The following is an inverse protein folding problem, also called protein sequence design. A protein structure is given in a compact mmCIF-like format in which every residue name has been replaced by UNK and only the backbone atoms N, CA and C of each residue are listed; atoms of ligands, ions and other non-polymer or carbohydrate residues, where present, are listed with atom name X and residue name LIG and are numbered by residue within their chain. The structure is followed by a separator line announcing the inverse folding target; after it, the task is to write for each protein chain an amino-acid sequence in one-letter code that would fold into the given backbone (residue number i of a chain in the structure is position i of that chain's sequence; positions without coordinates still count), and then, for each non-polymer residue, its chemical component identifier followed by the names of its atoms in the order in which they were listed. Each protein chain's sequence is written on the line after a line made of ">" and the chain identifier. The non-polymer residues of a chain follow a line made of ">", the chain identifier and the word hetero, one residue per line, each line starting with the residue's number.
data_IF_971772595780
#
_entry.id   IF_971772595780
#
_cell.length_a   1.000
_cell.length_b   1.000
_cell.length_c   1.000
_cell.angle_alpha   90.00
_cell.angle_beta   90.00
_cell.angle_gamma   90.00
#
_symmetry.space_group_name_H-M   'P 1'
#
loop_
_entity.id
_entity.type
_entity.pdbx_description
1 polymer ?
#
# COMPACT_ATOMS: atom_id res chain seq x y z
N UNK A 1 -6.90 65.85 6.57
CA UNK A 1 -7.84 64.73 5.89
C UNK A 1 -6.87 63.82 5.10
N UNK A 2 -5.60 62.98 5.93
CA UNK A 2 -5.28 62.41 5.46
C UNK A 2 -5.15 60.60 6.09
N UNK A 3 -5.78 59.87 6.02
CA UNK A 3 -6.14 58.84 6.40
C UNK A 3 -7.23 58.11 6.01
N UNK A 4 -6.45 57.31 4.58
CA UNK A 4 -7.70 56.59 3.49
C UNK A 4 -6.95 56.01 2.44
N UNK A 5 -5.67 56.15 2.18
CA UNK A 5 -4.89 55.81 1.27
C UNK A 5 -4.15 54.24 1.37
N UNK A 6 -3.68 54.39 2.84
CA UNK A 6 -3.14 52.44 3.44
C UNK A 6 -4.11 51.46 2.97
N UNK A 7 -5.38 51.68 3.23
CA UNK A 7 -6.71 50.91 3.13
C UNK A 7 -6.16 50.07 1.97
N UNK A 8 -6.57 50.27 1.03
CA UNK A 8 -6.64 49.79 -0.21
C UNK A 8 -5.18 48.77 -0.76
N UNK A 9 -4.25 48.45 -0.72
CA UNK A 9 -3.01 47.77 -0.75
C UNK A 9 -3.41 46.53 0.62
N UNK A 10 -4.02 46.62 1.66
CA UNK A 10 -3.83 45.70 2.61
C UNK A 10 -5.34 44.56 2.36
N UNK A 11 -6.58 45.52 1.92
CA UNK A 11 -7.60 44.79 1.38
C UNK A 11 -7.36 44.06 0.16
N UNK A 12 -6.80 44.22 -0.76
CA UNK A 12 -6.45 43.79 -2.01
C UNK A 12 -5.18 42.33 -1.68
N UNK A 13 -4.56 42.50 -0.98
CA UNK A 13 -3.74 41.63 -0.52
C UNK A 13 -4.59 40.46 0.15
N UNK A 14 -5.48 40.84 1.11
CA UNK A 14 -6.42 39.41 2.04
C UNK A 14 -7.54 38.87 0.94
N UNK A 15 -7.95 39.87 -0.04
CA UNK A 15 -8.93 39.05 -1.05
C UNK A 15 -7.93 38.16 -1.84
N UNK A 16 -6.72 38.12 -2.72
CA UNK A 16 -5.70 37.26 -3.09
C UNK A 16 -5.51 36.51 -2.39
N UNK A 17 -5.10 36.46 -1.19
CA UNK A 17 -4.52 35.54 -0.45
C UNK A 17 -4.91 34.17 -0.16
N UNK A 18 -6.47 33.91 -0.17
CA UNK A 18 -7.29 33.09 -0.07
C UNK A 18 -7.44 31.88 -1.84
N UNK A 19 -6.85 32.87 -2.69
CA UNK A 19 -6.96 32.44 -4.25
C UNK A 19 -5.25 31.75 -4.38
N UNK A 20 -4.58 32.18 -3.79
CA UNK A 20 -3.24 31.52 -3.44
C UNK A 20 -3.19 30.41 -2.65
N UNK A 21 -4.18 30.46 -1.83
CA UNK A 21 -3.55 29.67 -0.48
C UNK A 21 -4.79 28.36 -0.76
N UNK A 22 -5.46 28.13 -1.96
CA UNK A 22 -5.97 26.85 -2.44
C UNK A 22 -5.45 26.07 -2.82
N UNK A 23 -4.63 24.92 -2.18
CA UNK A 23 -3.63 24.21 -2.81
C UNK A 23 -5.17 22.76 -3.15
N UNK A 24 -5.57 22.36 -4.08
CA UNK A 24 -5.78 21.71 -4.22
C UNK A 24 -4.66 20.56 -5.12
N UNK A 25 -5.08 19.26 -4.05
CA UNK A 25 -4.67 17.87 -4.47
C UNK A 25 -4.91 17.31 -5.51
N UNK A 26 -3.91 16.64 -6.16
CA UNK A 26 -4.32 15.73 -7.48
C UNK A 26 -4.21 14.31 -6.47
N UNK A 27 -5.21 13.45 -6.42
CA UNK A 27 -6.03 12.33 -6.34
C UNK A 27 -5.20 11.33 -7.05
N UNK A 28 -4.29 10.35 -7.21
CA UNK A 28 -3.82 9.00 -7.94
C UNK A 28 -4.49 7.83 -7.09
N UNK A 29 -5.13 6.88 -7.63
CA UNK A 29 -5.32 5.63 -7.02
C UNK A 29 -3.99 4.35 -8.32
N UNK A 30 -2.78 4.14 -7.56
CA UNK A 30 -2.29 3.22 -8.44
C UNK A 30 -2.49 1.54 -7.77
N UNK A 31 -2.09 0.95 -8.92
CA UNK A 31 -2.36 -0.55 -8.81
C UNK A 31 -0.77 -1.50 -10.14
N UNK A 32 -1.47 -2.46 -9.11
CA UNK A 32 -0.08 -3.73 -9.94
C UNK A 32 -1.13 -5.23 -10.18
N UNK A 33 -0.86 -5.82 -11.42
CA UNK A 33 -1.60 -7.47 -11.29
C UNK A 33 -0.18 -8.13 -11.64
N UNK A 34 0.07 -9.08 -11.25
CA UNK A 34 1.09 -9.94 -11.76
C UNK A 34 1.11 -11.40 -11.26
N UNK A 35 1.57 -12.37 -12.39
CA UNK A 35 1.36 -13.70 -11.77
C UNK A 35 2.44 -13.89 -10.80
N UNK A 36 2.56 -15.20 -9.86
CA UNK A 36 2.84 -15.27 -9.05
C UNK A 36 2.48 -16.62 -8.18
N UNK A 37 2.81 -17.84 -7.75
CA UNK A 37 3.43 -18.52 -6.86
C UNK A 37 2.21 -18.06 -5.62
N UNK A 38 1.63 -18.95 -4.94
CA UNK A 38 0.98 -18.68 -3.31
C UNK A 38 2.36 -19.79 -3.14
N UNK A 39 1.18 -19.97 -1.70
CA UNK A 39 2.56 -20.30 -0.61
C UNK A 39 2.55 -21.86 -0.89
N UNK A 40 1.46 -22.35 -1.08
CA UNK A 40 0.95 -23.80 -1.55
C UNK A 40 1.92 -24.49 -3.16
N UNK A 41 2.13 -23.31 -3.98
CA UNK A 41 2.98 -23.52 -5.02
C UNK A 41 2.02 -23.16 -6.20
N UNK A 42 0.87 -22.93 -6.12
CA UNK A 42 -0.34 -23.13 -6.92
C UNK A 42 0.05 -21.53 -7.99
N UNK A 43 -0.12 -21.23 -9.06
CA UNK A 43 0.05 -20.20 -10.03
C UNK A 43 -1.12 -19.36 -9.38
N UNK A 44 -1.21 -18.13 -8.79
CA UNK A 44 -2.14 -17.25 -8.80
C UNK A 44 -1.59 -15.58 -9.14
N UNK A 45 -2.90 -14.70 -9.17
CA UNK A 45 -2.97 -12.91 -9.67
C UNK A 45 -2.80 -12.69 -8.61
N UNK A 46 -2.13 -11.66 -8.17
CA UNK A 46 -1.21 -10.62 -6.88
C UNK A 46 -1.72 -9.41 -7.41
N UNK A 47 -2.13 -8.82 -6.43
CA UNK A 47 -2.87 -7.34 -6.63
C UNK A 47 -2.38 -6.24 -5.60
N UNK A 48 -1.90 -5.77 -5.92
CA UNK A 48 -1.50 -4.44 -5.39
C UNK A 48 -2.05 -3.48 -5.66
N UNK A 49 -2.54 -2.27 -4.10
CA UNK A 49 -3.28 -1.25 -4.17
C UNK A 49 -3.05 0.00 -3.65
N UNK A 50 -2.88 1.24 -3.88
CA UNK A 50 -2.78 2.15 -2.91
C UNK A 50 -3.29 3.45 -3.71
N UNK A 51 -3.29 4.39 -2.87
CA UNK A 51 -3.63 5.96 -2.67
C UNK A 51 -2.97 7.05 -3.11
N UNK A 52 -2.67 7.68 -3.37
CA UNK A 52 -2.07 9.50 -3.48
C UNK A 52 -2.55 10.14 -3.40
N UNK A 53 -2.64 11.26 -2.29
CA UNK A 53 -2.93 12.48 -2.67
C UNK A 53 -1.54 13.77 -2.71
N UNK A 54 -1.03 14.09 -3.83
CA UNK A 54 -0.19 14.87 -4.14
C UNK A 54 -0.42 16.68 -4.11
N UNK A 55 0.16 16.92 -3.24
CA UNK A 55 0.23 18.45 -3.18
C UNK A 55 1.35 19.50 -4.02
N UNK A 56 1.06 20.49 -4.36
CA UNK A 56 1.95 21.54 -5.26
C UNK A 56 3.38 22.01 -4.12
N UNK A 57 4.44 21.74 -5.03
CA UNK A 57 5.49 21.30 -4.34
C UNK A 57 5.36 23.05 -3.08
N UNK A 58 4.66 24.10 -3.59
CA UNK A 58 4.09 25.78 -3.19
C UNK A 58 3.88 25.30 -2.06
N UNK A 59 2.86 24.56 -1.50
CA UNK A 59 1.98 24.18 -0.60
C UNK A 59 2.29 23.83 0.67
N UNK A 60 1.91 23.72 1.76
CA UNK A 60 2.53 23.72 3.08
C UNK A 60 2.37 22.41 3.40
N UNK A 61 1.42 21.60 2.69
CA UNK A 61 1.35 20.12 3.55
C UNK A 61 1.87 19.05 2.46
N UNK A 62 2.86 17.92 3.28
CA UNK A 62 3.28 17.05 2.74
C UNK A 62 2.43 16.12 1.72
N UNK A 63 2.43 15.54 0.67
CA UNK A 63 2.34 14.37 0.13
C UNK A 63 1.36 13.24 0.57
N UNK A 64 0.51 12.61 0.68
CA UNK A 64 0.16 11.93 1.42
C UNK A 64 -0.40 10.10 0.52
N UNK A 65 -0.08 9.17 1.41
CA UNK A 65 -0.40 8.10 0.52
C UNK A 65 -1.55 7.02 2.08
N UNK A 66 -2.65 6.06 1.25
CA UNK A 66 -3.40 5.13 2.20
C UNK A 66 -1.81 4.15 2.31
N UNK A 67 -2.04 3.27 3.21
CA UNK A 67 -1.09 1.89 3.08
C UNK A 67 -1.49 0.80 1.67
N UNK A 68 -0.27 0.61 1.55
CA UNK A 68 -0.55 -0.73 -0.03
C UNK A 68 -1.20 -1.91 0.44
N UNK A 69 -2.32 -2.10 0.11
CA UNK A 69 -2.76 -3.43 -0.02
C UNK A 69 -2.01 -4.74 -0.91
N UNK A 70 -2.32 -5.71 -0.43
CA UNK A 70 -1.25 -7.06 -1.11
C UNK A 70 -2.84 -7.78 -1.03
N UNK A 71 -2.78 -8.28 -2.22
CA UNK A 71 -4.23 -9.06 -2.38
C UNK A 71 -3.48 -10.48 -3.19
N UNK A 72 -4.11 -11.71 -3.07
CA UNK A 72 -3.42 -12.84 -3.75
C UNK A 72 -4.71 -13.40 -3.95
N UNK A 73 -4.89 -13.99 -5.73
CA UNK A 73 -6.40 -14.55 -5.92
C UNK A 73 -6.84 -15.71 -5.19
N UNK A 74 -7.91 -15.94 -4.90
CA UNK A 74 -8.80 -17.13 -4.15
C UNK A 74 -8.07 -16.94 -2.53
N UNK A 75 -7.47 -15.89 -2.12
CA UNK A 75 -7.50 -15.68 -0.34
C UNK A 75 -8.06 -14.72 0.37
N UNK A 76 -8.67 -14.81 0.95
CA UNK A 76 -9.26 -14.19 2.16
C UNK A 76 -8.23 -13.52 3.01
N UNK A 77 -7.02 -13.12 2.97
CA UNK A 77 -6.09 -13.05 3.30
C UNK A 77 -5.11 -11.66 2.85
N UNK A 78 -5.89 -10.69 3.20
CA UNK A 78 -5.39 -9.65 2.86
C UNK A 78 -4.55 -8.91 3.34
N UNK A 79 -3.11 -8.22 3.21
CA UNK A 79 -1.96 -7.91 3.62
C UNK A 79 -1.87 -6.39 3.49
N UNK A 80 -1.80 -4.94 4.92
CA UNK A 80 -1.48 -4.16 4.59
C UNK A 80 0.38 -3.36 5.00
N UNK A 81 0.59 -2.99 3.89
CA UNK A 81 1.91 -2.10 4.57
C UNK A 81 2.13 -0.58 4.10
N UNK A 82 2.80 -0.65 5.89
CA UNK A 82 2.46 0.72 6.13
C UNK A 82 3.83 1.32 6.01
N UNK A 83 4.18 2.44 6.29
CA UNK A 83 5.34 3.40 6.41
C UNK A 83 5.27 4.26 7.63
N UNK A 84 5.95 4.77 8.56
CA UNK A 84 5.89 5.71 9.46
C UNK A 84 4.97 7.10 9.84
N UNK A 85 4.43 7.44 7.97
CA UNK A 85 3.26 8.33 7.61
C UNK A 85 2.02 7.84 8.03
N UNK A 86 1.94 6.66 8.70
CA UNK A 86 0.75 6.07 8.61
C UNK A 86 0.00 5.79 9.95
N UNK A 87 -1.01 5.97 10.50
CA UNK A 87 -1.38 5.83 11.77
C UNK A 87 -1.19 4.43 12.17
N UNK A 88 -1.18 3.50 11.42
CA UNK A 88 -1.09 2.04 11.59
C UNK A 88 0.13 1.64 12.29
N UNK A 89 0.90 2.17 11.97
CA UNK A 89 2.48 2.32 11.87
C UNK A 89 2.54 1.98 13.09
N UNK A 90 2.05 2.39 14.19
CA UNK A 90 2.35 2.63 15.98
C UNK A 90 2.46 1.07 16.26
N UNK A 91 0.81 0.04 15.39
CA UNK A 91 0.99 -1.05 15.78
C UNK A 91 1.57 -1.94 15.21
N UNK A 92 2.94 -1.85 13.97
CA UNK A 92 3.78 -2.59 13.16
C UNK A 92 5.05 -2.09 13.66
N UNK A 93 5.67 -2.50 15.07
CA UNK A 93 6.36 -2.36 15.29
C UNK A 93 8.06 -3.23 14.71
N UNK A 94 7.94 -4.11 13.69
CA UNK A 94 8.59 -5.10 13.53
C UNK A 94 9.63 -4.75 12.09
N UNK A 95 10.23 -3.40 12.44
CA UNK A 95 11.14 -2.14 11.64
C UNK A 95 10.62 -1.21 10.52
N UNK A 96 11.70 -0.49 10.24
CA UNK A 96 11.50 0.34 9.16
C UNK A 96 11.08 0.25 7.88
N UNK A 97 10.88 1.48 6.99
CA UNK A 97 10.53 1.95 5.64
C UNK A 97 9.05 0.91 5.84
N UNK A 98 8.88 0.72 4.23
CA UNK A 98 7.11 0.40 3.74
C UNK A 98 7.43 -0.97 3.94
N UNK A 99 6.36 -1.28 5.04
CA UNK A 99 6.58 -2.71 6.03
C UNK A 99 5.02 -3.35 6.29
N UNK A 100 4.83 -5.05 6.16
CA UNK A 100 3.89 -5.50 7.07
C UNK A 100 4.38 -6.34 7.63
N UNK A 101 3.93 -6.74 9.34
CA UNK A 101 4.09 -7.74 10.32
C UNK A 101 3.60 -8.74 10.41
N UNK A 102 4.79 -9.98 10.47
CA UNK A 102 3.84 -11.10 10.49
C UNK A 102 2.28 -11.15 11.83
N UNK A 103 1.57 -12.02 11.82
CA UNK A 103 0.62 -12.23 12.84
C UNK A 103 1.21 -13.95 13.70
N UNK A 104 1.45 -13.62 14.98
CA UNK A 104 1.87 -14.74 15.54
C UNK A 104 0.87 -15.47 15.18
N UNK A 105 0.99 -16.59 15.34
CA UNK A 105 -0.23 -18.18 15.18
C UNK A 105 -0.77 -17.98 13.99
N UNK A 106 -0.67 -16.95 13.28
CA UNK A 106 -1.27 -17.46 11.35
C UNK A 106 -0.33 -17.28 10.59
N UNK A 107 0.90 -16.91 10.88
CA UNK A 107 2.35 -16.55 10.27
C UNK A 107 3.14 -17.15 10.73
N UNK A 108 4.19 -17.99 9.63
CA UNK A 108 5.66 -18.29 10.17
C UNK A 108 7.09 -17.73 9.25
N UNK A 109 8.17 -17.47 10.12
CA UNK A 109 9.30 -17.00 9.14
C UNK A 109 9.06 -18.22 8.10
N UNK A 110 9.34 -18.24 6.59
CA UNK A 110 9.03 -19.32 5.62
C UNK A 110 10.41 -20.00 5.56
N UNK A 111 11.54 -19.18 5.40
CA UNK A 111 13.05 -19.75 5.55
C UNK A 111 13.44 -20.36 7.03
N UNK A 112 12.83 -20.52 8.28
CA UNK A 112 13.40 -21.21 9.22
C UNK A 112 12.16 -22.09 9.93
N UNK A 113 11.07 -21.90 9.47
CA UNK A 113 9.31 -22.22 10.73
C UNK A 113 9.22 -21.36 11.82
N UNK A 114 10.47 -20.56 11.84
CA UNK A 114 10.34 -19.85 13.26
C UNK A 114 8.81 -18.61 13.49
N UNK A 115 8.93 -18.43 14.61
CA UNK A 115 7.57 -17.53 14.87
C UNK A 115 8.28 -15.88 14.31
N UNK A 116 7.09 -15.43 13.78
CA UNK A 116 6.86 -13.94 13.07
C UNK A 116 7.21 -12.89 14.24
N UNK A 117 6.87 -13.01 15.44
CA UNK A 117 6.96 -11.98 17.06
C UNK A 117 7.68 -11.03 16.63
N UNK A 118 7.63 -9.99 16.02
CA UNK A 118 8.62 -8.70 15.92
C UNK A 118 9.04 -8.71 14.40
N UNK A 119 8.73 -9.44 13.62
CA UNK A 119 9.15 -9.79 11.83
C UNK A 119 8.34 -9.32 10.74
N UNK A 120 9.63 -8.53 9.86
CA UNK A 120 9.07 -7.91 8.73
C UNK A 120 8.12 -9.23 7.48
N UNK A 121 7.20 -9.46 7.51
CA UNK A 121 6.51 -10.40 6.67
C UNK A 121 6.61 -10.06 5.09
N UNK A 122 6.14 -8.81 4.87
CA UNK A 122 6.23 -8.02 3.61
C UNK A 122 7.06 -6.88 3.92
N UNK A 123 8.00 -6.24 2.93
CA UNK A 123 8.98 -4.92 2.57
C UNK A 123 8.73 -4.48 1.59
N UNK A 124 8.73 -3.37 0.81
CA UNK A 124 9.27 -2.90 -0.23
C UNK A 124 10.05 -1.78 -0.31
N UNK A 125 10.89 -2.04 -1.36
CA UNK A 125 12.05 -1.61 -1.45
C UNK A 125 13.14 -2.08 -0.22
N UNK A 126 13.25 -3.77 0.09
CA UNK A 126 14.04 -3.79 1.61
C UNK A 126 15.39 -3.22 1.94
N UNK A 127 16.36 -2.51 0.91
CA UNK A 127 17.17 -1.96 0.81
C UNK A 127 17.25 -0.32 1.26
N UNK A 128 15.79 0.24 1.24
CA UNK A 128 16.04 1.58 1.90
C UNK A 128 14.81 1.66 2.92
N UNK A 129 15.50 2.00 4.31
CA UNK A 129 14.84 1.88 5.63
C UNK A 129 13.95 3.59 5.77
N UNK A 130 14.42 4.33 4.74
CA UNK A 130 13.90 5.45 5.15
C UNK A 130 12.74 5.74 3.80
N UNK A 131 12.17 4.79 2.84
CA UNK A 131 11.48 4.22 1.75
C UNK A 131 9.81 4.72 2.45
N UNK A 132 9.55 5.81 1.94
CA UNK A 132 7.88 6.12 2.44
C UNK A 132 6.91 5.58 0.56
N UNK A 133 5.31 5.86 0.82
CA UNK A 133 4.82 4.86 -0.22
C UNK A 133 4.24 6.05 -0.99
N UNK A 134 4.61 7.59 -0.59
CA UNK A 134 4.27 8.67 -1.61
C UNK A 134 5.62 8.89 -2.80
N UNK A 135 6.56 8.37 -2.29
CA UNK A 135 7.88 8.00 -3.28
C UNK A 135 7.90 7.29 -4.09
N UNK A 136 7.08 6.32 -4.06
CA UNK A 136 7.26 5.00 -5.10
C UNK A 136 7.04 5.55 -6.19
N UNK A 137 7.47 5.17 -7.65
CA UNK A 137 7.59 5.72 -8.75
C UNK A 137 6.64 5.06 -9.37
N UNK A 138 7.01 4.25 -10.35
CA UNK A 138 6.80 3.25 -11.49
C UNK A 138 7.22 1.88 -11.12
N UNK A 139 7.88 1.46 -10.39
CA UNK A 139 8.19 -0.02 -9.99
C UNK A 139 8.24 0.14 -8.74
N UNK A 140 8.33 -0.87 -8.21
CA UNK A 140 9.19 -1.64 -6.44
C UNK A 140 8.86 -3.08 -6.00
N UNK A 141 10.13 -3.31 -5.20
CA UNK A 141 10.73 -4.38 -5.01
C UNK A 141 10.32 -4.80 -3.78
N UNK A 142 8.90 -5.91 -3.85
CA UNK A 142 8.51 -6.44 -2.66
C UNK A 142 9.09 -7.70 -2.32
N UNK A 143 9.24 -7.91 -1.30
CA UNK A 143 10.04 -9.06 -0.70
C UNK A 143 8.98 -9.54 0.37
N UNK A 144 8.88 -11.16 0.19
CA UNK A 144 7.99 -11.78 1.14
C UNK A 144 9.03 -13.03 1.87
N UNK A 145 8.86 -12.67 3.40
CA UNK A 145 9.46 -13.25 4.11
C UNK A 145 8.89 -14.22 4.93
N UNK A 146 7.53 -14.28 5.02
CA UNK A 146 6.86 -15.20 5.67
C UNK A 146 5.60 -15.85 4.86
N UNK A 147 5.31 -17.54 5.45
CA UNK A 147 4.64 -18.02 5.02
C UNK A 147 3.30 -18.08 6.35
N UNK A 148 2.13 -18.54 5.55
CA UNK A 148 0.61 -18.97 6.60
C UNK A 148 1.41 -20.70 7.49
N UNK A 149 0.60 -20.67 8.35
CA UNK A 149 0.91 -21.79 9.43
C UNK A 149 0.02 -23.24 8.67
N UNK A 150 -1.79 -22.12 8.41
CA UNK A 150 -2.02 -23.10 7.53
C UNK A 150 -2.80 -22.10 6.46
N UNK A 151 -2.67 -22.52 5.49
CA UNK A 151 -3.63 -22.47 4.18
C UNK A 151 -4.85 -22.36 3.93
N UNK A 152 -5.83 -22.78 5.34
CA UNK A 152 -7.09 -22.58 5.08
C UNK A 152 -7.49 -22.24 6.53
N UNK A 153 -8.43 -21.61 6.81
CA UNK A 153 -9.03 -20.97 8.19
C UNK A 153 -10.70 -22.06 7.97
N UNK A 154 -10.99 -22.38 9.26
CA UNK A 154 -12.19 -23.03 9.21
C UNK A 154 -11.97 -24.39 8.85
N UNK A 155 -13.57 -24.79 8.67
CA UNK A 155 -13.42 -26.04 8.29
C UNK A 155 -14.99 -26.55 7.62
N UNK A 156 -15.00 -27.14 6.99
CA UNK A 156 -16.14 -27.55 6.02
C UNK A 156 -16.83 -26.80 4.99
N UNK A 157 -17.76 -26.44 4.79
CA UNK A 157 -18.56 -25.31 3.92
C UNK A 157 -17.97 -23.53 4.40
N UNK A 158 -17.65 -23.60 5.42
CA UNK A 158 -17.37 -22.08 6.03
C UNK A 158 -15.29 -21.84 6.19
N UNK A 159 -14.73 -22.84 5.05
CA UNK A 159 -13.85 -22.51 4.80
C UNK A 159 -13.09 -21.63 3.80
N UNK A 160 -12.24 -20.67 4.97
CA UNK A 160 -11.61 -19.40 4.11
C UNK A 160 -10.32 -20.03 3.28
N UNK A 161 -9.68 -20.11 2.56
CA UNK A 161 -8.51 -19.86 2.07
C UNK A 161 -7.81 -19.01 2.18
N UNK A 162 -6.94 -18.49 2.62
CA UNK A 162 -5.68 -17.42 3.40
C UNK A 162 -4.36 -17.47 2.94
N UNK A 163 -4.27 -18.68 2.19
CA UNK A 163 -2.80 -18.46 1.47
C UNK A 163 -2.71 -17.17 0.68
N UNK A 164 -1.42 -16.93 1.13
CA UNK A 164 -1.09 -15.79 -0.01
C UNK A 164 0.10 -15.99 -0.58
N UNK A 165 1.00 -15.06 -1.38
CA UNK A 165 2.07 -14.66 -2.38
C UNK A 165 3.01 -15.62 -1.75
N UNK A 166 3.60 -16.58 -2.48
CA UNK A 166 5.04 -17.33 -1.68
C UNK A 166 6.13 -16.69 -1.64
N UNK A 167 6.61 -16.83 -0.20
CA UNK A 167 7.84 -16.22 0.22
C UNK A 167 8.93 -16.31 -0.82
N UNK A 168 9.78 -15.23 -0.97
CA UNK A 168 11.03 -15.17 -1.88
C UNK A 168 12.09 -14.83 -1.51
N UNK A 169 13.44 -15.28 -1.74
CA UNK A 169 14.73 -14.85 -1.09
C UNK A 169 15.01 -13.47 -2.11
N UNK A 170 14.55 -13.55 -3.70
CA UNK A 170 14.88 -12.40 -4.30
C UNK A 170 13.69 -11.78 -4.46
N UNK A 171 13.48 -10.53 -4.23
CA UNK A 171 12.34 -9.38 -4.28
C UNK A 171 11.70 -9.89 -5.64
N UNK A 172 10.35 -9.82 -5.68
CA UNK A 172 8.88 -9.41 -6.58
C UNK A 172 9.35 -7.85 -7.13
N UNK A 173 10.20 -7.98 -8.57
CA UNK A 173 10.25 -6.57 -9.27
C UNK A 173 8.70 -6.42 -10.07
N UNK A 174 7.61 -5.48 -9.68
CA UNK A 174 6.51 -4.89 -9.46
C UNK A 174 6.40 -3.64 -10.29
N UNK A 175 6.01 -3.42 -11.65
CA UNK A 175 5.75 -2.62 -12.13
C UNK A 175 4.64 -1.53 -11.77
N UNK A 176 3.75 -0.63 -11.47
CA UNK A 176 2.66 0.00 -11.03
C UNK A 176 1.92 0.61 -12.20
N UNK A 177 0.97 1.04 -12.04
CA UNK A 177 0.19 2.04 -13.24
C UNK A 177 -0.48 2.98 -12.18
N UNK A 178 -0.09 4.43 -12.56
CA UNK A 178 -0.66 5.40 -12.01
C UNK A 178 -1.83 6.07 -12.48
N UNK A 179 -3.06 5.92 -12.19
CA UNK A 179 -4.66 6.84 -12.77
C UNK A 179 -5.13 7.70 -11.88
N UNK A 180 -6.12 9.11 -12.50
CA UNK A 180 -6.09 9.74 -11.93
C UNK A 180 -7.25 9.18 -11.44
N UNK A 181 -7.67 9.39 -9.85
CA UNK A 181 -8.99 9.30 -8.84
C UNK A 181 -10.33 9.52 -9.86
N UNK A 182 -11.06 8.48 -9.93
CA UNK A 182 -12.64 8.62 -10.34
C UNK A 182 -12.58 8.48 -12.36
N UNK A 183 -10.82 8.48 -12.60
CA UNK A 183 -11.21 7.79 -14.51
C UNK A 183 -12.02 6.31 -13.62
N UNK A 184 -12.93 5.98 -15.24
CA UNK A 184 -13.92 5.29 -15.33
C UNK A 184 -12.91 3.91 -15.35
N UNK A 185 -12.17 4.38 -17.11
CA UNK A 185 -10.80 3.70 -17.75
C UNK A 185 -9.67 3.08 -17.32
N UNK A 186 -9.57 3.32 -15.78
CA UNK A 186 -8.05 3.04 -14.97
C UNK A 186 -8.42 2.98 -13.53
N UNK A 187 -9.87 2.24 -13.10
CA UNK A 187 -9.81 1.45 -11.78
C UNK A 187 -8.93 0.00 -12.33
N UNK A 188 -8.38 -0.45 -10.77
CA UNK A 188 -7.79 -1.59 -10.68
C UNK A 188 -8.67 -2.49 -10.84
N UNK A 189 -7.86 -3.65 -11.63
CA UNK A 189 -8.79 -5.21 -12.26
C UNK A 189 -9.16 -5.61 -11.24
N UNK A 190 -10.47 -6.46 -11.09
CA UNK A 190 -10.34 -7.20 -9.77
C UNK A 190 -10.14 -8.90 -10.10
N UNK A 191 -9.63 -8.96 -9.29
CA UNK A 191 -9.08 -10.36 -9.43
C UNK A 191 -10.51 -11.56 -10.06
N UNK A 192 -9.80 -12.28 -10.58
CA UNK A 192 -11.15 -13.27 -11.17
C UNK A 192 -10.96 -14.65 -9.99
N UNK A 193 -12.03 -14.25 -9.34
CA UNK A 193 -12.36 -15.37 -8.82
C UNK A 193 -13.31 -16.62 -9.15
N UNK A 194 -13.27 -16.98 -10.41
CA UNK A 194 -13.99 -17.72 -10.77
C UNK A 194 -13.23 -19.90 -11.19
N UNK A 195 -11.80 -19.19 -11.30
CA UNK A 195 -10.76 -20.30 -10.65
C UNK A 195 -10.53 -20.80 -9.69
N UNK A 196 -11.39 -20.14 -8.71
CA UNK A 196 -10.97 -20.51 -6.95
C UNK A 196 -12.21 -21.43 -6.96
N UNK A 197 -13.22 -21.89 -7.58
CA UNK A 197 -14.09 -22.94 -7.15
C UNK A 197 -13.50 -24.26 -7.77
N UNK A 198 -12.33 -24.92 -7.68
CA UNK A 198 -11.99 -25.98 -8.38
C UNK A 198 -11.05 -26.88 -7.09
N UNK A 199 -12.51 -26.60 -5.73
CA UNK A 199 -11.60 -28.07 -4.70
C UNK A 199 -13.11 -28.27 -4.80
#
# INVERSE_FOLDING_TARGET
>A
MIFNRFFLPIRLIVAVLPFVLSGCASYYTHYAVFPAENSAGEDRQVKLTWQTAEYPGWWVADNRSTPITVETQCSAREWRLVDDSHEDAADQSCGEGIRACGNEGLDRVARTGASVAGKRCMTINADDPAARVTDIGSSLDLLVSCEPVKTVRGSGDDADNIDYIRASTVPYTIYSRKSPRGSLHARPPELDDSVCDDE
#
